data_IF_258322654695
#
_entry.id   IF_258322654695
#
_cell.length_a   1.000
_cell.length_b   1.000
_cell.length_c   1.000
_cell.angle_alpha   90.00
_cell.angle_beta   90.00
_cell.angle_gamma   90.00
#
_symmetry.space_group_name_H-M   'P 1'
#
loop_
_entity.id
_entity.type
_entity.pdbx_description
1 polymer ?
#
# COMPACT_ATOMS: atom_id res chain seq x y z
N UNK A 1 8.92 -7.24 -1.69
CA UNK A 1 8.32 -6.70 -2.99
C UNK A 1 7.62 -5.23 -2.12
N UNK A 2 7.68 -4.11 -2.86
CA UNK A 2 6.72 -3.19 -2.65
C UNK A 2 6.02 -2.73 -3.74
N UNK A 3 4.30 -2.51 -3.03
CA UNK A 3 3.47 -1.98 -4.34
C UNK A 3 2.59 -1.12 -3.91
N UNK A 4 2.75 0.37 -4.61
CA UNK A 4 2.46 1.71 -4.38
C UNK A 4 0.98 1.31 -5.02
N UNK A 5 -0.02 1.49 -4.64
CA UNK A 5 -1.50 1.52 -5.22
C UNK A 5 -2.26 2.96 -5.01
N UNK A 6 -2.86 3.22 -5.88
CA UNK A 6 -3.67 4.85 -6.18
C UNK A 6 -3.65 5.11 -7.51
N UNK A 7 -4.46 6.36 -7.46
CA UNK A 7 -4.49 7.26 -8.70
C UNK A 7 -3.89 8.72 -8.76
N UNK A 8 -2.54 8.94 -9.55
CA UNK A 8 -2.85 10.05 -8.91
C UNK A 8 -3.45 11.36 -9.78
N UNK A 9 -4.45 11.16 -10.63
CA UNK A 9 -5.53 12.17 -10.93
C UNK A 9 -6.47 12.59 -9.86
N UNK A 10 -6.28 11.97 -8.40
CA UNK A 10 -7.35 12.27 -7.83
C UNK A 10 -6.55 12.56 -6.54
N UNK A 11 -6.12 13.74 -6.28
CA UNK A 11 -5.01 14.30 -5.51
C UNK A 11 -4.77 13.23 -4.04
N UNK A 12 -4.76 12.63 -2.69
CA UNK A 12 -4.21 12.22 -1.87
C UNK A 12 -4.22 10.64 -2.61
N UNK A 13 -5.04 10.31 -3.61
CA UNK A 13 -5.53 9.37 -3.78
C UNK A 13 -3.61 8.73 -4.81
N UNK A 14 -3.21 9.64 -4.98
CA UNK A 14 -1.63 9.08 -5.88
C UNK A 14 -0.65 8.98 -4.79
N UNK A 15 -0.79 8.87 -3.36
CA UNK A 15 0.09 9.04 -2.39
C UNK A 15 0.78 7.69 -2.37
N UNK A 16 0.30 6.51 -2.06
CA UNK A 16 0.35 5.30 -3.07
C UNK A 16 1.93 5.03 -4.07
N UNK A 17 0.81 5.94 -4.96
CA UNK A 17 1.98 5.81 -6.24
C UNK A 17 3.80 6.84 -6.09
N UNK A 18 3.45 7.82 -5.45
CA UNK A 18 4.51 8.98 -4.59
C UNK A 18 5.80 7.93 -4.19
N UNK A 19 5.46 6.90 -3.30
CA UNK A 19 6.13 6.24 -2.67
C UNK A 19 7.05 5.48 -3.33
N UNK A 20 5.90 4.52 -4.21
CA UNK A 20 6.64 4.03 -5.24
C UNK A 20 7.74 4.34 -5.97
N UNK A 21 7.21 5.43 -6.30
CA UNK A 21 8.56 6.26 -7.68
C UNK A 21 9.20 6.21 -6.38
N UNK A 22 9.26 7.21 -5.38
CA UNK A 22 10.60 7.49 -4.49
C UNK A 22 11.48 6.36 -3.99
N UNK A 23 10.75 4.81 -4.09
CA UNK A 23 11.87 3.70 -3.63
C UNK A 23 11.87 2.90 -4.95
N UNK A 24 11.62 3.50 -6.53
CA UNK A 24 12.16 2.99 -6.98
C UNK A 24 13.68 3.01 -7.87
N UNK A 25 14.34 1.99 -8.10
CA UNK A 25 15.45 1.50 -8.29
C UNK A 25 16.93 1.54 -6.89
N UNK A 26 15.89 1.50 -5.46
CA UNK A 26 16.84 1.24 -4.13
C UNK A 26 16.82 -0.43 -4.38
N UNK A 27 18.24 -0.86 -4.04
CA UNK A 27 19.07 -1.92 -4.03
C UNK A 27 18.05 -2.95 -3.42
N UNK A 28 18.15 -4.20 -3.60
CA UNK A 28 17.59 -5.35 -2.96
C UNK A 28 15.97 -4.81 -2.75
N UNK A 29 15.33 -3.65 -3.50
CA UNK A 29 13.91 -3.74 -3.39
C UNK A 29 13.14 -4.20 -4.66
N UNK A 30 12.35 -4.79 -4.89
CA UNK A 30 11.44 -4.83 -6.01
C UNK A 30 10.45 -3.90 -6.26
N UNK A 31 10.06 -2.83 -6.81
CA UNK A 31 9.23 -1.94 -6.56
C UNK A 31 7.75 -1.79 -7.60
N UNK A 32 7.03 -1.56 -7.51
CA UNK A 32 5.74 -2.09 -8.21
C UNK A 32 4.62 -0.54 -8.17
N UNK A 33 4.47 -0.43 -8.98
CA UNK A 33 3.16 1.23 -9.19
C UNK A 33 2.22 0.35 -9.59
N UNK A 34 0.61 0.30 -9.37
CA UNK A 34 -0.54 0.01 -9.92
C UNK A 34 -1.62 0.93 -9.45
N UNK A 35 -2.31 1.51 -10.55
CA UNK A 35 -2.81 2.39 -10.97
C UNK A 35 -4.66 1.98 -11.14
N UNK A 36 -4.72 0.59 -10.57
CA UNK A 36 -6.11 -0.51 -11.17
C UNK A 36 -6.81 -1.01 -10.24
N UNK A 37 -7.36 -1.84 -10.29
CA UNK A 37 -8.72 -2.49 -9.71
C UNK A 37 -7.60 -3.62 -9.21
N UNK A 38 -7.96 -4.26 -7.90
CA UNK A 38 -7.81 -4.65 -6.92
C UNK A 38 -6.86 -6.06 -7.63
N UNK A 39 -7.94 -6.56 -8.01
CA UNK A 39 -7.81 -7.98 -8.53
C UNK A 39 -6.33 -8.50 -9.34
N UNK A 40 -5.70 -7.03 -10.15
CA UNK A 40 -4.92 -7.06 -10.79
C UNK A 40 -3.15 -7.56 -9.57
N UNK A 41 -4.02 -7.04 -8.45
CA UNK A 41 -2.52 -7.16 -7.78
C UNK A 41 -2.06 -8.86 -7.34
N UNK A 42 -3.21 -9.57 -7.25
CA UNK A 42 -2.88 -11.31 -7.24
C UNK A 42 -1.98 -11.70 -8.16
N UNK A 43 -1.89 -11.26 -9.07
CA UNK A 43 -0.82 -11.46 -10.48
C UNK A 43 0.40 -10.71 -10.16
N UNK A 44 0.41 -9.35 -9.42
CA UNK A 44 1.70 -8.61 -9.32
C UNK A 44 2.37 -9.52 -8.52
N UNK A 45 1.93 -9.47 -7.14
CA UNK A 45 2.45 -10.53 -5.44
C UNK A 45 2.80 -12.04 -6.00
N UNK A 46 1.91 -12.43 -7.00
CA UNK A 46 2.42 -14.20 -7.16
C UNK A 46 3.89 -14.82 -7.73
N UNK A 47 3.70 -15.38 -6.22
CA UNK A 47 4.98 -15.98 -6.29
C UNK A 47 6.50 -15.27 -4.99
N UNK A 48 5.38 -13.65 -4.44
CA UNK A 48 6.54 -13.40 -3.68
C UNK A 48 6.22 -13.52 -2.30
N UNK A 49 7.52 -13.85 -1.45
CA UNK A 49 7.31 -14.55 -0.04
C UNK A 49 6.62 -13.44 0.49
N UNK A 50 7.35 -11.91 0.72
CA UNK A 50 6.64 -10.81 1.41
C UNK A 50 6.39 -9.86 0.32
N UNK A 51 5.42 -9.27 0.58
CA UNK A 51 4.35 -7.56 -0.32
C UNK A 51 4.00 -6.38 0.85
N UNK A 52 4.95 -5.37 0.73
CA UNK A 52 4.51 -4.17 1.40
C UNK A 52 3.90 -3.02 0.61
N UNK A 53 2.79 -3.29 1.14
CA UNK A 53 1.06 -2.25 -0.01
C UNK A 53 1.40 -0.91 0.61
N UNK A 54 1.11 0.06 -0.21
CA UNK A 54 1.06 1.56 0.23
C UNK A 54 0.15 2.03 -0.66
N UNK A 55 -1.33 2.45 0.18
CA UNK A 55 -2.19 2.99 -0.08
C UNK A 55 -3.07 3.95 0.54
N UNK A 56 -3.95 4.61 0.14
CA UNK A 56 -4.26 5.80 1.14
C UNK A 56 -5.83 5.51 1.15
N UNK A 57 -5.92 5.78 2.88
CA UNK A 57 -7.31 5.32 3.83
C UNK A 57 -8.14 6.34 3.82
N UNK A 58 -9.13 6.42 4.53
CA UNK A 58 -10.39 7.31 4.95
C UNK A 58 -10.75 6.50 6.28
N UNK A 59 -10.08 6.47 7.41
CA UNK A 59 -10.56 5.92 8.48
C UNK A 59 -11.10 6.70 9.44
N UNK A 60 -11.06 8.45 8.90
CA UNK A 60 -11.57 9.00 9.99
C UNK A 60 -10.80 10.05 11.23
N UNK A 61 -9.26 9.50 11.16
CA UNK A 61 -8.02 9.93 11.19
C UNK A 61 -7.94 11.64 10.93
N UNK A 62 -7.13 12.44 11.51
CA UNK A 62 -6.45 13.29 10.77
C UNK A 62 -5.97 12.82 9.87
N UNK A 63 -6.01 14.00 8.12
CA UNK A 63 -5.05 13.40 7.26
C UNK A 63 -3.94 13.56 7.52
N UNK A 64 -3.08 12.71 6.53
CA UNK A 64 -1.59 12.59 7.48
C UNK A 64 -1.18 11.54 7.86
N UNK A 65 -2.20 11.11 8.87
CA UNK A 65 -1.73 9.63 9.70
C UNK A 65 -1.42 8.53 9.09
N UNK A 66 -0.48 8.26 9.47
CA UNK A 66 0.26 6.84 8.90
C UNK A 66 -0.43 5.79 9.86
N UNK A 67 -1.00 4.52 9.36
CA UNK A 67 -1.34 3.40 9.54
C UNK A 67 -0.40 1.91 8.85
N UNK A 68 -0.05 1.42 10.34
CA UNK A 68 0.36 0.31 9.55
C UNK A 68 -0.11 -1.24 9.93
N UNK A 69 -0.48 -2.15 9.34
CA UNK A 69 -1.25 -3.51 9.30
C UNK A 69 -0.46 -4.59 8.93
N UNK A 70 -0.51 -5.24 9.71
CA UNK A 70 -0.01 -6.79 9.56
C UNK A 70 -1.30 -7.69 8.71
N UNK A 71 -1.04 -8.01 7.57
CA UNK A 71 -2.22 -8.79 7.18
C UNK A 71 -1.78 -10.30 7.23
N UNK A 72 -0.91 -10.58 7.18
CA UNK A 72 -0.44 -12.08 7.16
C UNK A 72 -1.46 -12.92 7.43
N UNK A 73 -1.68 -12.88 9.11
CA UNK A 73 -2.42 -13.77 9.99
C UNK A 73 -3.80 -13.09 9.78
N UNK A 74 -4.54 -12.04 9.75
CA UNK A 74 -5.86 -11.42 10.41
C UNK A 74 -6.25 -10.49 8.55
N UNK A 75 -7.89 -9.74 8.64
CA UNK A 75 -8.17 -9.11 7.81
C UNK A 75 -8.23 -7.95 8.23
N UNK A 76 -8.13 -6.93 7.51
CA UNK A 76 -7.59 -5.15 7.88
C UNK A 76 -8.70 -5.05 8.69
N UNK A 77 -8.50 -3.84 9.27
CA UNK A 77 -9.61 -3.72 10.06
C UNK A 77 -10.48 -3.04 9.28
N UNK A 78 -11.69 -3.08 9.56
CA UNK A 78 -13.76 -3.11 9.30
C UNK A 78 -13.37 -1.40 8.76
N UNK A 79 -13.01 -0.35 9.58
CA UNK A 79 -13.01 0.84 9.09
C UNK A 79 -11.84 1.08 8.39
N UNK A 80 -11.15 0.35 7.65
CA UNK A 80 -10.13 0.53 6.31
C UNK A 80 -11.27 -0.12 5.61
N UNK A 81 -12.17 -1.02 5.68
CA UNK A 81 -12.48 -1.77 4.54
C UNK A 81 -13.85 -1.31 3.98
N UNK A 82 -14.52 -0.31 4.15
CA UNK A 82 -15.32 0.49 3.91
C UNK A 82 -15.42 1.64 2.61
N UNK A 83 -14.01 1.48 2.22
CA UNK A 83 -14.13 3.27 1.50
C UNK A 83 -13.38 3.06 -0.16
N UNK A 84 -13.45 2.13 -0.71
CA UNK A 84 -13.59 1.67 -1.89
C UNK A 84 -14.65 2.28 -2.84
N UNK A 85 -14.63 3.45 -3.09
CA UNK A 85 -15.25 3.45 -4.71
C UNK A 85 -15.29 2.81 -5.86
N UNK A 86 -14.18 1.98 -5.89
CA UNK A 86 -13.77 0.92 -6.88
C UNK A 86 -14.48 0.14 -6.90
N UNK A 87 -14.41 -1.11 -7.91
CA UNK A 87 -15.21 -2.42 -8.05
C UNK A 87 -14.09 -3.16 -6.45
N UNK A 88 -13.29 -3.19 -6.64
CA UNK A 88 -12.44 -4.11 -6.16
C UNK A 88 -11.30 -3.60 -4.93
N UNK A 89 -11.70 -3.01 -4.05
CA UNK A 89 -10.34 -2.22 -2.96
C UNK A 89 -8.99 -3.48 -2.93
N UNK A 90 -8.48 -3.03 -2.42
CA UNK A 90 -6.81 -3.26 -1.69
C UNK A 90 -7.75 -4.97 -0.95
N UNK A 91 -8.38 -4.37 0.26
CA UNK A 91 -8.87 -4.94 1.09
C UNK A 91 -9.57 -6.23 0.83
N UNK A 92 -10.15 -6.13 -0.41
CA UNK A 92 -11.06 -7.05 -1.35
C UNK A 92 -10.08 -8.31 -2.03
N UNK A 93 -8.79 -7.57 -2.35
CA UNK A 93 -8.41 -8.22 -3.27
C UNK A 93 -7.14 -9.12 -2.27
N UNK A 94 -6.92 -8.26 -0.93
CA UNK A 94 -6.23 -9.56 0.22
C UNK A 94 -6.94 -10.48 0.44
N UNK A 95 -8.11 -10.18 0.73
CA UNK A 95 -9.28 -11.15 1.02
C UNK A 95 -9.50 -12.61 0.21
N UNK A 96 -9.31 -12.10 -1.04
CA UNK A 96 -9.58 -13.24 -2.21
C UNK A 96 -7.95 -13.44 -2.45
N UNK A 97 -6.97 -13.37 -2.56
CA UNK A 97 -5.91 -13.86 -2.33
C UNK A 97 -5.80 -14.84 -1.26
N UNK A 98 -6.02 -15.00 -0.26
CA UNK A 98 -6.34 -15.07 1.31
C UNK A 98 -6.99 -16.25 0.75
N UNK A 99 -8.50 -16.03 0.18
CA UNK A 99 -9.18 -17.44 0.24
C UNK A 99 -8.77 -18.85 -1.08
N UNK A 100 -7.95 -18.05 -2.10
CA UNK A 100 -7.56 -18.74 -3.14
C UNK A 100 -5.65 -19.66 -2.56
N UNK A 101 -5.55 -19.45 -1.26
CA UNK A 101 -4.43 -19.67 -1.03
C UNK A 101 -2.79 -19.09 -1.91
N UNK A 102 -3.17 -18.05 -2.59
CA UNK A 102 -2.31 -16.80 -3.71
C UNK A 102 -2.05 -16.06 -2.43
N UNK A 103 -1.99 -15.54 -1.15
CA UNK A 103 -1.70 -14.18 -0.62
C UNK A 103 -0.27 -14.95 0.04
N UNK A 104 0.86 -13.73 -0.15
CA UNK A 104 1.93 -13.82 0.37
C UNK A 104 2.10 -14.17 1.64
N UNK A 105 3.16 -14.98 2.23
CA UNK A 105 3.50 -15.71 3.75
C UNK A 105 3.47 -14.12 4.61
N UNK A 106 4.10 -13.17 4.20
CA UNK A 106 4.45 -11.85 4.74
C UNK A 106 3.65 -10.77 3.82
N UNK A 107 2.55 -9.99 4.26
CA UNK A 107 1.88 -9.00 3.96
C UNK A 107 1.95 -7.47 4.80
N UNK A 108 2.39 -6.73 4.72
CA UNK A 108 1.84 -5.71 5.33
C UNK A 108 1.53 -4.61 4.62
N UNK A 109 0.38 -3.75 5.13
CA UNK A 109 -0.35 -2.74 4.61
C UNK A 109 -0.01 -1.40 5.02
N UNK A 110 0.65 -0.52 4.38
CA UNK A 110 0.82 1.24 4.61
C UNK A 110 0.08 1.52 4.31
N UNK A 111 -0.88 2.39 5.11
CA UNK A 111 -1.85 3.31 4.58
C UNK A 111 -1.43 4.93 5.30
N UNK A 112 -2.00 5.77 4.47
CA UNK A 112 -2.06 7.29 4.54
C UNK A 112 -3.46 7.92 4.75
N UNK A 113 -3.69 8.72 5.88
CA UNK A 113 -4.82 9.17 5.98
C UNK A 113 -5.31 10.20 5.40
N UNK A 114 -6.20 10.42 3.64
CA UNK A 114 -6.38 11.19 2.76
C UNK A 114 -7.66 12.05 3.03
N UNK A 115 -8.00 13.17 2.70
CA UNK A 115 -9.05 14.00 2.72
C UNK A 115 -9.40 14.40 1.34
N UNK A 116 -8.67 14.58 0.64
CA UNK A 116 -9.15 15.11 -1.13
C UNK A 116 -8.79 14.17 -2.36
N UNK A 117 -10.54 13.96 -2.55
CA UNK A 117 -10.11 12.82 -3.63
C UNK A 117 -10.38 13.48 -4.86
N UNK A 118 -10.65 14.27 -5.19
CA UNK A 118 -11.97 15.06 -6.56
C UNK A 118 -11.01 14.44 -7.97
N UNK A 119 -11.40 14.33 -8.45
CA UNK A 119 -10.65 14.45 -9.68
C UNK A 119 -9.87 15.45 -10.61
N UNK A 120 -8.70 15.73 -10.65
CA UNK A 120 -8.02 16.64 -10.66
C UNK A 120 -7.60 17.78 -9.45
N UNK A 121 -7.68 17.14 -8.67
CA UNK A 121 -7.31 17.82 -7.65
C UNK A 121 -5.64 17.46 -7.30
N UNK A 122 -4.63 18.62 -6.86
CA UNK A 122 -3.76 17.93 -6.39
C UNK A 122 -3.69 17.60 -4.84
N UNK A 123 -2.64 16.91 -3.97
CA UNK A 123 -2.25 16.01 -2.98
C UNK A 123 -2.69 17.11 -1.84
N UNK A 124 -3.27 17.08 -0.84
CA UNK A 124 -3.57 17.62 0.30
C UNK A 124 -1.83 18.37 1.07
N UNK A 125 -1.92 19.50 1.80
CA UNK A 125 -0.49 19.76 2.34
C UNK A 125 -0.21 18.55 3.33
N UNK A 126 -1.16 17.53 4.07
CA UNK A 126 -1.29 17.23 5.09
C UNK A 126 -0.44 15.72 4.55
N UNK A 127 -1.14 15.29 3.18
CA UNK A 127 -0.51 14.09 2.80
C UNK A 127 0.74 14.02 2.42
N UNK A 128 1.06 15.42 1.64
CA UNK A 128 1.79 15.69 1.11
C UNK A 128 3.73 15.57 2.22
N UNK A 129 3.51 16.41 3.17
CA UNK A 129 4.07 16.24 4.81
C UNK A 129 4.35 14.85 5.07
N UNK A 130 3.65 13.44 5.05
CA UNK A 130 3.41 12.63 5.20
C UNK A 130 4.12 11.26 4.28
N UNK A 131 4.69 11.93 3.18
CA UNK A 131 5.08 10.85 2.34
C UNK A 131 6.35 10.79 2.28
N UNK A 132 7.55 11.71 2.64
CA UNK A 132 8.42 11.52 3.35
C UNK A 132 9.12 10.03 4.46
N UNK A 133 8.30 10.57 5.46
CA UNK A 133 8.41 9.43 6.59
C UNK A 133 7.80 8.68 5.94
N UNK A 134 6.54 8.10 5.36
CA UNK A 134 5.82 7.05 4.84
C UNK A 134 7.31 6.46 4.09
N UNK A 135 7.51 6.78 3.30
CA UNK A 135 9.08 6.73 2.32
C UNK A 135 9.93 5.77 2.95
N UNK A 136 10.24 6.16 4.49
CA UNK A 136 11.56 5.97 4.99
C UNK A 136 11.29 4.74 5.74
N UNK A 137 9.91 4.90 6.35
CA UNK A 137 8.89 3.27 7.25
C UNK A 137 8.85 2.15 6.34
N UNK A 138 8.74 2.48 4.87
CA UNK A 138 8.83 1.42 4.15
C UNK A 138 10.20 0.85 3.58
N UNK A 139 11.08 1.78 3.34
CA UNK A 139 12.19 1.61 3.06
C UNK A 139 12.43 0.79 4.12
N UNK A 140 12.65 0.74 5.20
CA UNK A 140 13.34 0.75 6.52
C UNK A 140 13.23 -1.17 6.50
N UNK A 141 11.34 -1.00 6.66
CA UNK A 141 11.32 -2.34 6.67
C UNK A 141 11.06 -3.27 5.60
N UNK A 142 11.28 -2.80 4.48
CA UNK A 142 11.51 -3.81 2.97
C UNK A 142 13.34 -4.12 3.07
N UNK A 143 14.16 -3.17 3.84
CA UNK A 143 15.27 -3.79 3.75
C UNK A 143 15.68 -4.94 5.17
N UNK A 144 15.01 -4.73 5.83
CA UNK A 144 14.69 -5.44 7.54
C UNK A 144 14.14 -6.74 6.53
N UNK A 145 13.28 -7.27 6.28
CA UNK A 145 12.76 -8.03 5.62
C UNK A 145 13.39 -8.67 4.71
N UNK A 146 13.95 -8.18 4.16
CA UNK A 146 15.36 -8.74 2.82
C UNK A 146 16.51 -9.34 3.67
N UNK A 147 16.82 -9.09 4.46
CA UNK A 147 18.06 -9.33 5.19
C UNK A 147 17.48 -10.35 5.89
N UNK A 148 16.31 -10.48 6.51
CA UNK A 148 15.93 -12.02 7.54
C UNK A 148 15.93 -13.37 6.53
N UNK A 149 15.40 -12.64 5.41
CA UNK A 149 15.20 -14.18 3.99
C UNK A 149 16.78 -14.28 3.74
N UNK A 150 17.67 -13.73 3.88
CA UNK A 150 19.10 -14.12 3.69
C UNK A 150 19.60 -14.74 4.55
N UNK A 151 18.95 -14.95 6.23
CA UNK A 151 19.57 -15.23 7.24
C UNK A 151 18.89 -17.55 7.47
N UNK A 152 18.08 -17.31 6.84
CA UNK A 152 17.43 -18.60 6.52
C UNK A 152 17.38 -19.43 5.17
#
# INVERSE_FOLDING_TARGET
MVIGVGNSLRGDDGAGLAVAAALRGEPGIEVHAHAGEGIDLIAIWEGAGTALLIDTVRSGAPPGTLHRFDVSDGPLPSRLRRQAGHAISLATAIELARTLGRLPAKVVVYGVEGERFETGSAPSAAVEAAIEPLVEAVRSEARALSRGVRLA
#
